data_IF_040828245859
#
_entry.id   IF_040828245859
#
_cell.length_a   1.000
_cell.length_b   1.000
_cell.length_c   1.000
_cell.angle_alpha   90.00
_cell.angle_beta   90.00
_cell.angle_gamma   90.00
#
_symmetry.space_group_name_H-M   'P 1'
#
loop_
_entity.id
_entity.type
_entity.pdbx_description
1 polymer ?
#
# COMPACT_ATOMS: atom_id res chain seq x y z
N UNK A 1 9.01 -7.59 13.96
CA UNK A 1 9.58 -6.05 12.77
C UNK A 1 10.71 -6.73 11.61
N UNK A 2 11.63 -7.79 11.94
CA UNK A 2 12.81 -8.24 10.86
C UNK A 2 11.87 -9.31 9.86
N UNK A 3 10.58 -9.84 10.49
CA UNK A 3 9.88 -10.58 9.51
C UNK A 3 8.83 -10.05 8.27
N UNK A 4 8.49 -9.22 9.09
CA UNK A 4 6.90 -7.91 8.23
C UNK A 4 7.93 -7.51 7.01
N UNK A 5 8.97 -7.11 7.28
CA UNK A 5 9.99 -6.41 6.36
C UNK A 5 10.38 -7.15 5.67
N UNK A 6 10.90 -8.92 5.14
CA UNK A 6 10.84 -9.22 4.46
C UNK A 6 9.42 -9.53 3.48
N UNK A 7 8.73 -10.12 4.31
CA UNK A 7 6.92 -9.94 3.83
C UNK A 7 7.20 -8.45 2.78
N UNK A 8 7.15 -7.62 3.45
CA UNK A 8 6.89 -6.39 2.51
C UNK A 8 7.98 -5.82 1.27
N UNK A 9 9.04 -6.76 1.00
CA UNK A 9 9.87 -6.58 -0.14
C UNK A 9 9.34 -7.58 -1.29
N UNK A 10 8.85 -8.76 -0.77
CA UNK A 10 8.44 -9.68 -2.00
C UNK A 10 7.04 -9.00 -2.25
N UNK A 11 5.93 -8.47 -0.98
CA UNK A 11 4.85 -8.09 -1.62
C UNK A 11 5.29 -6.85 -2.70
N UNK A 12 6.07 -6.35 -2.30
CA UNK A 12 6.49 -4.59 -3.02
C UNK A 12 7.00 -5.27 -4.41
N UNK A 13 7.96 -6.63 -4.99
CA UNK A 13 7.80 -6.94 -6.00
C UNK A 13 6.91 -7.80 -6.59
N UNK A 14 5.95 -8.52 -6.25
CA UNK A 14 4.82 -9.16 -6.61
C UNK A 14 3.76 -8.19 -6.94
N UNK A 15 3.94 -7.00 -6.45
CA UNK A 15 3.02 -5.60 -6.65
C UNK A 15 1.30 -5.83 -5.89
N UNK A 16 1.86 -6.79 -4.94
CA UNK A 16 0.50 -7.19 -3.72
C UNK A 16 -0.03 -6.29 -2.90
N UNK A 17 -1.66 -5.64 -3.36
CA UNK A 17 -2.09 -4.76 -2.70
C UNK A 17 -1.68 -5.39 -0.86
N UNK A 18 -1.62 -4.30 0.14
CA UNK A 18 -2.11 -4.84 1.27
C UNK A 18 -3.27 -3.57 1.82
N UNK A 19 -3.15 -4.05 3.31
CA UNK A 19 -4.54 -3.33 3.65
C UNK A 19 -3.43 -3.05 5.09
N UNK A 20 -3.08 -1.93 5.19
CA UNK A 20 -2.60 -1.10 6.51
C UNK A 20 -3.52 -0.52 7.79
N UNK A 21 -3.46 -0.93 8.73
CA UNK A 21 -4.06 -0.55 9.83
C UNK A 21 -3.59 0.40 10.45
N UNK A 22 -3.64 1.96 11.10
CA UNK A 22 -3.40 2.27 12.13
C UNK A 22 -4.02 2.61 13.52
N UNK A 23 -3.63 3.43 14.05
CA UNK A 23 -4.79 4.17 15.17
C UNK A 23 -5.45 5.27 14.85
N UNK A 24 -5.32 5.57 13.22
CA UNK A 24 -6.84 6.49 12.92
C UNK A 24 -7.70 6.32 11.67
N UNK A 25 -7.08 4.66 11.17
CA UNK A 25 -8.15 4.47 10.31
C UNK A 25 -7.18 2.91 9.64
N UNK A 26 -7.93 2.56 8.60
CA UNK A 26 -7.64 1.51 7.96
C UNK A 26 -7.68 1.48 6.28
N UNK A 27 -6.68 1.42 5.60
CA UNK A 27 -7.10 1.89 4.06
C UNK A 27 -5.75 0.40 3.38
N UNK A 28 -6.40 0.75 2.12
CA UNK A 28 -5.72 -0.19 0.99
C UNK A 28 -4.38 0.57 0.36
N UNK A 29 -3.60 0.09 0.18
CA UNK A 29 -1.99 0.53 -0.74
C UNK A 29 -1.40 -0.11 -1.16
N UNK A 30 -0.55 0.19 -2.13
CA UNK A 30 0.14 -1.24 -3.58
C UNK A 30 1.70 -0.23 -2.57
N UNK A 31 2.23 -1.28 -2.24
CA UNK A 31 3.66 -0.59 -1.88
C UNK A 31 4.16 -0.97 -2.46
N UNK A 32 5.71 0.33 -2.59
CA UNK A 32 6.72 0.26 -3.80
C UNK A 32 8.34 0.25 -2.80
N UNK A 33 8.20 0.93 -1.68
CA UNK A 33 9.36 1.09 -1.60
C UNK A 33 9.23 1.14 -0.17
N UNK A 34 10.33 0.21 0.59
CA UNK A 34 10.28 0.39 1.82
C UNK A 34 11.97 0.63 2.66
N UNK A 35 11.90 1.97 3.58
CA UNK A 35 12.90 2.18 4.01
C UNK A 35 13.30 1.61 5.44
N UNK A 36 14.48 0.56 5.27
CA UNK A 36 14.28 0.07 6.57
C UNK A 36 14.56 1.19 8.15
N UNK A 37 15.76 1.19 8.14
CA UNK A 37 16.22 2.36 8.82
C UNK A 37 15.38 3.64 9.35
N UNK A 38 15.14 4.37 8.69
CA UNK A 38 13.59 5.17 8.57
C UNK A 38 12.70 4.53 8.78
N UNK A 39 12.25 3.06 9.26
CA UNK A 39 11.45 2.87 9.05
C UNK A 39 10.34 3.07 8.73
N UNK A 40 9.68 4.20 7.19
CA UNK A 40 9.31 4.39 6.45
C UNK A 40 8.98 3.60 5.12
N UNK A 41 7.75 3.54 4.73
CA UNK A 41 7.12 2.59 3.70
C UNK A 41 6.17 3.73 3.32
N UNK A 42 6.77 3.97 1.49
CA UNK A 42 6.09 4.49 0.39
C UNK A 42 5.44 3.55 -0.10
N UNK A 43 4.13 3.35 -0.34
CA UNK A 43 3.11 3.56 -1.45
C UNK A 43 1.94 3.70 -1.61
N UNK A 44 1.51 3.80 -3.01
CA UNK A 44 0.32 4.40 -3.60
C UNK A 44 -0.89 4.23 -3.07
N UNK A 45 -2.27 4.78 -2.87
CA UNK A 45 -3.23 4.95 -2.34
C UNK A 45 -4.19 4.75 -3.30
N UNK A 46 -5.56 4.41 -3.20
CA UNK A 46 -6.08 3.63 -4.61
C UNK A 46 -6.57 4.86 -5.36
N UNK A 47 -6.15 6.29 -5.22
CA UNK A 47 -6.39 7.24 -5.99
C UNK A 47 -5.07 7.73 -6.94
N UNK A 48 -3.81 6.76 -6.56
CA UNK A 48 -2.75 7.18 -7.35
C UNK A 48 -1.85 8.21 -6.69
N UNK A 49 -2.26 8.27 -5.66
CA UNK A 49 -1.05 9.61 -4.51
C UNK A 49 -0.40 8.30 -4.13
N UNK A 50 1.07 9.08 -4.26
CA UNK A 50 2.31 8.33 -3.51
C UNK A 50 1.85 9.03 -2.13
N UNK A 51 1.87 8.08 -0.75
CA UNK A 51 2.37 7.84 0.15
C UNK A 51 3.13 7.47 0.94
N UNK A 52 3.75 8.28 2.06
CA UNK A 52 5.12 7.99 3.25
C UNK A 52 4.07 7.39 4.06
N UNK A 53 4.40 6.42 5.04
CA UNK A 53 3.54 5.38 5.82
C UNK A 53 5.05 5.53 6.76
N UNK A 54 4.33 6.25 7.88
CA UNK A 54 5.61 5.42 9.19
C UNK A 54 4.81 4.33 9.61
N UNK A 55 6.13 3.38 10.01
CA UNK A 55 5.95 2.30 10.40
C UNK A 55 5.46 2.03 11.97
N UNK A 56 6.07 3.02 12.69
CA UNK A 56 5.82 3.35 14.01
C UNK A 56 4.46 3.21 15.00
N UNK A 57 3.50 3.75 13.25
CA UNK A 57 2.24 4.08 14.13
C UNK A 57 1.21 2.80 13.53
N UNK A 58 1.82 2.03 12.93
CA UNK A 58 0.96 0.61 11.86
C UNK A 58 0.63 -0.35 12.81
N UNK A 59 -0.29 -0.35 13.00
CA UNK A 59 -0.85 -1.53 14.70
C UNK A 59 -0.83 -3.32 13.27
N UNK A 60 -1.01 -2.89 12.17
CA UNK A 60 -1.23 -4.28 11.15
C UNK A 60 -0.99 -3.60 9.58
N UNK A 61 -0.29 -4.86 8.98
CA UNK A 61 0.26 -4.73 7.61
C UNK A 61 -0.62 -6.41 7.43
N UNK A 62 -1.36 -6.38 6.12
CA UNK A 62 -1.56 -7.53 5.37
C UNK A 62 -2.24 -7.70 4.10
N UNK A 63 -1.79 -8.67 3.25
CA UNK A 63 -1.66 -8.54 2.10
C UNK A 63 -3.55 -8.73 1.76
N UNK A 64 -4.09 -8.11 0.96
CA UNK A 64 -5.76 -8.06 0.70
C UNK A 64 -6.20 -8.00 -0.79
N UNK A 65 -6.72 -9.38 -1.15
CA UNK A 65 -7.55 -9.10 -2.43
C UNK A 65 -7.99 -8.16 -2.91
N UNK A 66 -7.68 -7.22 -3.85
CA UNK A 66 -8.28 -6.64 -4.14
C UNK A 66 -9.89 -7.05 -5.93
N UNK A 67 -11.02 -6.31 -6.34
CA UNK A 67 -11.20 -6.99 -7.12
C UNK A 67 -11.17 -5.64 -8.41
N UNK A 68 -10.89 -6.06 -9.40
CA UNK A 68 -10.93 -4.75 -10.27
C UNK A 68 -9.41 -4.58 -10.49
N UNK A 69 -9.42 -3.17 -11.02
CA UNK A 69 -8.43 -1.96 -11.42
C UNK A 69 -7.96 -1.76 -9.54
N UNK A 70 -6.32 -1.79 -9.69
CA UNK A 70 -6.04 -0.28 -8.02
C UNK A 70 -6.47 0.71 -8.12
N UNK A 71 -6.21 1.29 -9.28
CA UNK A 71 -6.52 2.77 -9.61
C UNK A 71 -7.98 2.56 -9.79
N UNK A 72 -8.70 3.35 -8.95
CA UNK A 72 -10.01 3.85 -9.06
C UNK A 72 -10.73 5.06 -9.87
N UNK A 73 -9.01 5.86 -10.40
CA UNK A 73 -9.55 6.71 -11.25
C UNK A 73 -10.56 6.41 -12.75
N UNK A 74 -10.42 4.88 -12.85
CA UNK A 74 -10.81 4.23 -14.35
C UNK A 74 -12.13 4.62 -14.25
N UNK A 75 -12.56 4.30 -13.06
CA UNK A 75 -13.82 4.96 -12.57
C UNK A 75 -14.68 5.75 -13.39
N UNK A 76 -14.11 6.40 -13.69
CA UNK A 76 -14.32 8.17 -14.00
C UNK A 76 -13.97 8.50 -15.58
N UNK A 77 -12.91 7.74 -15.93
CA UNK A 77 -12.57 7.97 -17.37
C UNK A 77 -13.75 7.05 -18.68
N UNK A 78 -14.80 7.80 -18.59
CA UNK A 78 -15.67 7.51 -19.66
C UNK A 78 -15.07 7.64 -20.96
N UNK A 79 -14.44 6.82 -21.68
CA UNK A 79 -13.94 6.88 -22.88
C UNK A 79 -14.14 8.62 -23.71
N UNK A 80 -13.22 9.74 -23.89
CA UNK A 80 -13.51 10.23 -24.68
C UNK A 80 -12.92 9.71 -26.03
N UNK A 81 -14.25 9.71 -26.79
CA UNK A 81 -14.24 9.46 -28.42
C UNK A 81 -13.11 10.00 -29.16
#
# INVERSE_FOLDING_TARGET
>A
MRELYKQLIVWIEEKQPVKIKTRQGEATFLPVKLYKDARKLFAYNRNMNLINISLDHVVSIEPTRIYGSFDRREKYMVHTR
#
